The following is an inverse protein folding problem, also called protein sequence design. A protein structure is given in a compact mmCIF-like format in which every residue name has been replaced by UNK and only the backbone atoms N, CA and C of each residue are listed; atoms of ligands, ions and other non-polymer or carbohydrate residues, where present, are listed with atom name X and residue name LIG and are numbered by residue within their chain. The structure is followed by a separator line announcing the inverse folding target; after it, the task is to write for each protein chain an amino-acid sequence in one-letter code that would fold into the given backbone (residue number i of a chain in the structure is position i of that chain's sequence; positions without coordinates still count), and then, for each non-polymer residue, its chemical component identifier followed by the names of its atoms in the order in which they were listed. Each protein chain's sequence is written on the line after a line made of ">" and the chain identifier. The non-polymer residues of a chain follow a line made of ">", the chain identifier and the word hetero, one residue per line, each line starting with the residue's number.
data_IF_221262978830
#
_entry.id   IF_221262978830
#
_cell.length_a   1.000
_cell.length_b   1.000
_cell.length_c   1.000
_cell.angle_alpha   90.00
_cell.angle_beta   90.00
_cell.angle_gamma   90.00
#
_symmetry.space_group_name_H-M   'P 1'
#
loop_
_entity.id
_entity.type
_entity.pdbx_description
1 polymer ?
#
# COMPACT_ATOMS: atom_id res chain seq x y z
N UNK A 1 -26.64 14.62 -1.38
CA UNK A 1 -26.23 14.58 -0.81
C UNK A 1 -25.16 15.64 -0.63
N UNK A 2 -25.28 16.15 1.11
CA UNK A 2 -24.69 17.62 0.99
C UNK A 2 -23.11 17.28 1.99
N UNK A 3 -22.81 16.36 1.95
CA UNK A 3 -21.56 15.64 2.72
C UNK A 3 -21.28 14.55 1.91
N UNK A 4 -19.69 14.62 1.66
CA UNK A 4 -18.96 13.10 1.23
C UNK A 4 -19.20 11.86 2.63
N UNK A 5 -18.95 10.68 2.42
CA UNK A 5 -18.90 9.72 3.05
C UNK A 5 -20.32 8.65 3.09
N UNK A 6 -20.83 7.91 3.88
CA UNK A 6 -21.60 6.70 4.43
C UNK A 6 -22.92 7.26 4.58
N UNK A 7 -23.71 7.72 3.21
CA UNK A 7 -24.86 7.97 3.46
C UNK A 7 -25.84 6.50 3.40
N UNK A 8 -27.27 6.47 4.26
CA UNK A 8 -27.88 5.31 4.26
C UNK A 8 -29.84 5.66 3.29
N UNK A 9 -30.09 4.71 3.01
CA UNK A 9 -31.96 5.04 2.58
C UNK A 9 -32.35 3.44 2.94
N UNK A 10 -33.06 4.28 4.08
CA UNK A 10 -34.10 3.19 5.17
C UNK A 10 -35.35 2.78 4.23
N UNK A 11 -35.33 2.05 3.28
CA UNK A 11 -36.84 1.36 2.66
C UNK A 11 -37.39 0.67 3.99
N UNK A 12 -39.12 1.12 4.21
CA UNK A 12 -40.20 0.39 4.86
C UNK A 12 -41.00 0.13 4.37
N UNK A 13 -41.75 -0.89 4.45
CA UNK A 13 -42.98 -1.68 4.03
C UNK A 13 -44.12 -2.31 4.76
N UNK A 14 -45.49 -1.55 4.91
CA UNK A 14 -45.92 -2.01 5.57
C UNK A 14 -47.32 -2.33 5.22
N UNK A 15 -47.91 -3.88 5.26
CA UNK A 15 -48.78 -4.51 4.08
C UNK A 15 -50.11 -4.22 5.59
N UNK A 16 -51.37 -4.22 4.97
CA UNK A 16 -52.57 -3.79 6.06
C UNK A 16 -53.13 -4.75 6.58
N UNK A 17 -52.57 -5.99 6.33
CA UNK A 17 -52.63 -7.27 7.32
C UNK A 17 -51.77 -7.45 8.29
N UNK A 18 -50.97 -6.69 8.54
CA UNK A 18 -49.61 -6.46 9.44
C UNK A 18 -48.71 -6.66 9.46
N UNK A 19 -48.68 -7.05 7.88
CA UNK A 19 -46.50 -7.29 7.87
C UNK A 19 -45.67 -6.34 7.05
N UNK A 20 -44.40 -6.58 7.94
CA UNK A 20 -43.73 -5.22 8.06
C UNK A 20 -42.55 -5.71 7.41
N UNK A 21 -41.65 -4.89 6.40
CA UNK A 21 -40.53 -5.47 6.08
C UNK A 21 -39.61 -4.39 6.12
N UNK A 22 -38.33 -4.19 6.32
CA UNK A 22 -37.16 -2.95 6.48
C UNK A 22 -36.20 -3.02 6.29
N UNK A 23 -35.73 -2.66 5.06
CA UNK A 23 -34.19 -2.83 4.00
C UNK A 23 -33.06 -1.56 4.20
N UNK A 24 -32.58 -1.86 4.96
CA UNK A 24 -30.92 -0.06 4.91
C UNK A 24 -30.22 -0.62 3.72
N UNK A 25 -30.31 0.26 3.08
CA UNK A 25 -28.97 0.42 1.90
C UNK A 25 -28.20 1.45 2.36
N UNK A 26 -26.84 0.81 2.15
CA UNK A 26 -25.67 1.54 2.37
C UNK A 26 -25.56 2.57 1.30
N UNK A 27 -25.17 3.96 0.68
CA UNK A 27 -24.68 4.52 -0.48
C UNK A 27 -23.22 5.10 -0.05
N UNK A 28 -22.54 4.75 -0.42
CA UNK A 28 -21.02 5.45 -0.55
C UNK A 28 -20.84 6.73 -1.07
N UNK A 29 -20.68 8.29 -0.66
CA UNK A 29 -20.75 9.19 -1.41
C UNK A 29 -19.24 9.57 -1.23
N UNK A 30 -18.91 9.85 -2.39
CA UNK A 30 -17.26 10.39 -2.37
C UNK A 30 -17.36 11.48 -3.25
N UNK A 31 -17.13 12.65 -3.09
CA UNK A 31 -16.28 14.28 -3.65
C UNK A 31 -15.94 14.17 -5.23
N UNK A 32 -16.64 15.14 -5.70
CA UNK A 32 -16.47 15.07 -7.43
C UNK A 32 -14.80 15.53 -7.49
N UNK A 33 -13.91 15.92 -6.92
CA UNK A 33 -12.68 16.12 -6.60
C UNK A 33 -12.28 15.21 -5.97
N UNK A 34 -10.53 14.69 -6.46
CA UNK A 34 -9.47 14.03 -5.53
C UNK A 34 -8.99 14.77 -4.54
N UNK A 35 -8.62 14.12 -3.10
CA UNK A 35 -7.99 14.70 -2.44
C UNK A 35 -6.58 15.48 -3.04
N UNK A 36 -6.06 16.86 -2.38
CA UNK A 36 -5.24 17.55 -2.82
C UNK A 36 -4.05 17.47 -2.00
N UNK A 37 -3.10 17.20 -2.18
CA UNK A 37 -1.73 17.25 -0.59
C UNK A 37 -0.83 18.47 -1.02
N UNK A 38 -0.84 19.47 -0.58
CA UNK A 38 0.43 20.69 -0.35
C UNK A 38 1.25 20.14 1.33
N UNK A 39 2.64 20.19 0.25
CA UNK A 39 3.76 19.68 1.34
C UNK A 39 4.75 20.81 0.95
N UNK A 40 5.04 21.70 2.51
CA UNK A 40 5.72 22.48 2.28
C UNK A 40 6.87 22.07 3.62
N UNK A 41 8.25 22.41 3.35
CA UNK A 41 9.37 21.68 4.04
C UNK A 41 10.12 22.97 4.10
N UNK A 42 10.87 23.73 5.63
CA UNK A 42 10.70 24.90 6.33
C UNK A 42 12.54 24.65 6.76
N UNK A 43 13.27 25.10 6.42
CA UNK A 43 14.48 25.01 7.51
C UNK A 43 14.32 26.23 8.54
N UNK A 44 13.92 25.29 10.07
CA UNK A 44 13.94 26.53 11.06
C UNK A 44 15.23 26.94 11.62
N UNK A 45 15.74 28.15 11.09
CA UNK A 45 16.62 28.64 11.84
C UNK A 45 16.99 28.60 13.50
N UNK A 46 18.35 28.45 14.26
CA UNK A 46 18.89 27.83 15.26
C UNK A 46 18.55 29.53 15.93
N UNK A 47 18.13 29.45 17.10
CA UNK A 47 18.02 30.78 18.25
C UNK A 47 16.56 31.20 18.44
N UNK A 48 15.62 30.55 18.21
CA UNK A 48 14.30 31.27 18.53
C UNK A 48 13.32 31.48 16.66
N UNK A 49 13.94 30.44 15.57
CA UNK A 49 13.21 30.42 14.44
C UNK A 49 11.94 29.54 14.76
N UNK A 50 10.92 30.21 14.37
CA UNK A 50 9.28 29.95 14.55
C UNK A 50 8.79 29.66 13.37
N UNK A 51 7.76 28.26 13.29
CA UNK A 51 6.78 28.05 12.06
C UNK A 51 5.45 28.61 12.70
N UNK A 52 4.73 28.95 11.84
CA UNK A 52 3.31 29.83 12.00
C UNK A 52 2.62 28.27 11.84
N UNK A 53 1.92 27.59 12.10
CA UNK A 53 0.76 26.54 11.46
C UNK A 53 -0.45 27.02 12.46
N UNK A 54 -1.38 27.67 11.54
CA UNK A 54 -2.62 28.07 11.44
C UNK A 54 -4.08 27.84 10.18
N UNK A 55 -4.85 28.48 10.32
CA UNK A 55 -6.03 28.06 9.19
C UNK A 55 -5.81 28.01 8.16
N UNK A 56 -4.98 29.09 7.80
CA UNK A 56 -4.65 29.18 6.24
C UNK A 56 -4.06 28.45 5.27
N UNK A 57 -3.66 27.25 6.45
CA UNK A 57 -2.99 26.25 4.95
C UNK A 57 -4.20 25.52 4.55
N UNK A 58 -5.34 25.30 5.01
CA UNK A 58 -6.49 25.05 4.58
C UNK A 58 -7.35 25.93 4.05
N UNK A 59 -7.28 27.25 3.94
CA UNK A 59 -7.92 27.95 3.72
C UNK A 59 -9.07 28.39 2.10
N UNK A 60 -8.27 27.28 1.48
CA UNK A 60 -8.76 26.75 0.23
C UNK A 60 -9.08 25.65 -0.11
N UNK A 61 -9.02 24.04 1.31
CA UNK A 61 -9.60 22.97 0.74
C UNK A 61 -11.03 23.13 1.69
N UNK A 62 -11.36 22.27 1.12
CA UNK A 62 -13.06 21.68 1.61
C UNK A 62 -12.31 20.75 2.97
N UNK A 63 -13.05 21.57 4.35
CA UNK A 63 -12.60 21.21 5.21
C UNK A 63 -12.76 19.84 5.95
N UNK A 64 -13.66 19.24 5.17
CA UNK A 64 -14.38 17.53 5.64
C UNK A 64 -13.68 16.75 5.25
N UNK A 65 -12.95 16.29 5.80
CA UNK A 65 -11.96 15.28 5.72
C UNK A 65 -10.26 15.71 5.90
N UNK A 66 -10.59 17.16 5.77
CA UNK A 66 -8.58 18.00 5.48
C UNK A 66 -8.30 17.59 7.14
N UNK A 67 -6.82 17.20 6.53
CA UNK A 67 -5.94 17.00 7.91
C UNK A 67 -4.92 17.81 7.51
N UNK A 68 -3.98 18.40 8.62
CA UNK A 68 -2.65 19.17 8.45
C UNK A 68 -1.61 18.23 9.53
N UNK A 69 -0.67 17.23 9.12
CA UNK A 69 0.51 17.13 9.41
C UNK A 69 1.84 17.81 9.29
N UNK A 70 2.12 17.50 10.83
CA UNK A 70 3.25 18.72 11.01
C UNK A 70 4.68 17.71 11.62
N UNK A 71 5.52 17.32 11.06
CA UNK A 71 7.13 16.91 11.41
C UNK A 71 8.21 17.45 11.42
N UNK A 72 8.79 17.53 11.95
CA UNK A 72 10.07 18.04 12.81
C UNK A 72 11.30 17.27 13.06
N UNK A 73 12.50 17.43 11.64
CA UNK A 73 13.12 16.12 11.52
C UNK A 73 15.06 17.09 11.28
N UNK A 74 15.64 16.44 11.99
CA UNK A 74 17.21 16.73 11.83
C UNK A 74 17.48 16.51 10.34
N UNK A 75 17.01 15.31 9.84
CA UNK A 75 17.09 14.69 8.40
C UNK A 75 16.13 15.26 7.63
N UNK A 76 15.96 16.78 7.00
CA UNK A 76 15.26 16.96 5.96
C UNK A 76 14.48 15.75 4.89
N UNK A 77 14.71 14.67 4.90
CA UNK A 77 14.57 14.06 3.05
C UNK A 77 13.34 13.38 3.35
N UNK A 78 12.99 12.90 4.68
CA UNK A 78 11.94 11.65 4.91
C UNK A 78 11.02 12.26 5.88
N UNK A 79 9.80 12.22 5.38
CA UNK A 79 8.61 13.12 5.98
C UNK A 79 7.71 11.05 6.27
N UNK A 80 8.48 10.20 6.66
CA UNK A 80 7.83 8.83 7.00
C UNK A 80 6.33 8.92 7.65
N UNK A 81 6.32 9.95 7.93
CA UNK A 81 4.39 9.90 8.86
C UNK A 81 3.80 10.26 8.03
N UNK A 82 3.69 11.11 6.94
CA UNK A 82 3.12 11.65 5.74
C UNK A 82 2.78 10.59 4.36
N UNK A 83 4.33 10.03 4.20
CA UNK A 83 4.08 8.74 3.58
C UNK A 83 3.39 7.51 3.45
N UNK A 84 3.56 7.25 5.40
CA UNK A 84 2.70 5.93 5.88
C UNK A 84 1.60 6.46 5.59
N UNK A 85 0.39 7.82 5.77
CA UNK A 85 -0.71 7.96 5.91
C UNK A 85 -1.23 7.87 4.52
N UNK A 86 -0.20 7.84 3.31
CA UNK A 86 -0.61 7.88 1.91
C UNK A 86 -0.86 6.99 1.24
N UNK A 87 -0.28 5.46 2.03
CA UNK A 87 0.30 4.22 1.13
C UNK A 87 -1.36 3.56 1.62
N UNK A 88 -1.64 4.12 2.43
CA UNK A 88 -3.19 3.23 2.65
C UNK A 88 -4.38 3.59 1.58
N UNK A 89 -4.15 4.82 1.15
CA UNK A 89 -5.19 4.87 0.54
C UNK A 89 -5.21 4.95 -1.18
N UNK A 90 -4.33 3.94 -1.53
CA UNK A 90 -4.10 3.97 -3.16
C UNK A 90 -4.96 3.06 -3.73
N UNK A 91 -6.27 3.07 -4.63
CA UNK A 91 -7.00 2.06 -4.71
C UNK A 91 -6.90 1.09 -5.69
N UNK A 92 -5.70 1.41 -6.16
CA UNK A 92 -5.95 0.07 -7.62
C UNK A 92 -4.99 -1.07 -7.32
N UNK A 93 -5.17 -2.00 -7.89
CA UNK A 93 -4.67 -3.52 -7.32
C UNK A 93 -4.25 -4.05 -8.13
N UNK A 94 -3.27 -3.63 -9.27
CA UNK A 94 -2.00 -4.71 -9.55
C UNK A 94 -1.00 -5.19 -8.72
N UNK A 95 -0.38 -5.87 -9.27
CA UNK A 95 0.88 -6.93 -8.76
C UNK A 95 1.40 -5.83 -8.01
N UNK A 96 2.10 -5.00 -9.17
CA UNK A 96 3.35 -3.50 -8.70
C UNK A 96 2.73 -2.87 -7.38
N UNK A 97 1.70 -2.31 -7.80
CA UNK A 97 0.88 -1.46 -6.46
C UNK A 97 0.17 -2.13 -5.58
N UNK A 98 0.32 -3.49 -5.41
CA UNK A 98 -0.53 -3.99 -4.16
C UNK A 98 1.11 -4.18 -3.71
N UNK A 99 1.99 -4.77 -3.73
CA UNK A 99 3.45 -4.92 -3.74
C UNK A 99 3.82 -3.37 -2.89
N UNK A 100 4.25 -2.23 -3.96
CA UNK A 100 4.48 -1.11 -3.35
C UNK A 100 3.71 -0.46 -2.10
N UNK A 101 2.26 -0.76 -2.05
CA UNK A 101 1.62 -0.30 -1.02
C UNK A 101 1.71 -1.20 0.55
N UNK A 102 2.16 -2.70 0.25
CA UNK A 102 2.36 -3.42 1.38
C UNK A 102 3.56 -3.81 1.95
N UNK A 103 4.72 -3.26 1.04
CA UNK A 103 6.41 -3.12 1.20
C UNK A 103 6.80 -2.80 2.17
N UNK A 104 6.13 -1.13 2.25
CA UNK A 104 7.05 -0.14 3.48
C UNK A 104 6.10 -0.81 4.84
N UNK A 105 5.00 -1.28 4.99
CA UNK A 105 3.94 -1.80 6.06
C UNK A 105 4.52 -2.73 6.70
N UNK A 106 5.35 -3.54 6.23
CA UNK A 106 6.33 -4.78 6.77
C UNK A 106 7.10 -4.29 7.85
N UNK A 107 7.42 -2.88 7.98
CA UNK A 107 8.35 -2.23 8.80
C UNK A 107 7.75 -0.84 9.14
N UNK A 108 6.92 -1.06 9.56
CA UNK A 108 5.95 0.31 9.86
C UNK A 108 5.81 0.32 11.05
N UNK A 109 5.84 -0.70 11.91
CA UNK A 109 5.60 -0.40 13.78
C UNK A 109 7.29 -0.81 14.25
N UNK A 110 8.31 -0.91 13.78
CA UNK A 110 9.42 -0.94 13.62
C UNK A 110 9.85 0.49 13.80
N UNK A 111 9.30 1.25 12.62
CA UNK A 111 9.75 2.85 12.46
C UNK A 111 8.85 3.26 13.64
N UNK A 112 7.38 3.15 14.05
CA UNK A 112 6.39 3.90 14.58
C UNK A 112 6.86 4.03 16.08
N UNK A 113 7.35 2.95 16.48
CA UNK A 113 8.15 2.72 17.73
C UNK A 113 8.78 4.24 18.48
N UNK A 114 9.60 4.27 17.21
CA UNK A 114 10.64 5.28 17.35
C UNK A 114 10.01 7.04 16.93
N UNK A 115 8.80 7.38 16.52
CA UNK A 115 8.17 8.36 16.22
C UNK A 115 6.81 8.72 17.20
N UNK A 116 6.02 7.31 18.56
CA UNK A 116 5.68 7.67 18.87
C UNK A 116 3.92 8.07 18.23
N UNK A 117 3.85 7.34 16.93
CA UNK A 117 2.93 6.90 16.38
C UNK A 117 1.96 5.90 16.73
N UNK A 118 0.35 5.90 17.06
CA UNK A 118 -0.15 5.09 17.34
C UNK A 118 -0.27 3.68 16.72
N UNK A 119 0.23 2.47 16.47
CA UNK A 119 -0.02 1.13 16.46
C UNK A 119 -1.29 1.08 15.43
N UNK A 120 -1.17 0.75 14.31
CA UNK A 120 -2.72 0.60 13.57
C UNK A 120 -2.55 -0.98 13.84
N UNK A 121 -4.14 -1.63 14.88
CA UNK A 121 -4.24 -2.91 14.90
C UNK A 121 -4.48 -3.92 13.44
N UNK A 122 -5.27 -3.27 12.78
CA UNK A 122 -5.10 -4.04 11.76
C UNK A 122 -4.30 -4.36 10.44
N UNK A 123 -3.33 -3.56 10.31
CA UNK A 123 -2.36 -2.99 10.04
C UNK A 123 -1.43 -5.04 9.63
N UNK A 124 -1.47 -5.79 10.54
CA UNK A 124 -1.22 -7.12 10.35
C UNK A 124 -2.39 -7.64 9.15
N UNK A 125 -3.58 -7.80 9.33
CA UNK A 125 -4.36 -8.05 8.36
C UNK A 125 -4.21 -7.80 7.20
N UNK A 126 -4.35 -6.26 7.22
CA UNK A 126 -3.92 -5.59 5.41
C UNK A 126 -2.92 -6.50 4.75
N UNK A 127 -1.66 -6.53 5.55
CA UNK A 127 -0.19 -6.98 5.17
C UNK A 127 -0.28 -8.59 4.24
N UNK A 128 -1.20 -9.37 5.22
CA UNK A 128 -1.66 -10.52 4.88
C UNK A 128 -2.55 -10.80 3.52
N UNK A 129 -3.57 -9.87 3.62
CA UNK A 129 -4.37 -9.99 2.33
C UNK A 129 -4.11 -9.24 1.26
N UNK A 130 -2.74 -8.02 1.62
CA UNK A 130 -1.97 -8.15 -0.24
C UNK A 130 -1.52 -9.04 -0.36
N UNK A 131 -0.51 -9.95 1.00
CA UNK A 131 -0.02 -11.14 0.38
C UNK A 131 -0.82 -12.13 -0.38
N UNK A 132 -1.86 -12.38 0.31
CA UNK A 132 -3.05 -13.52 -0.76
C UNK A 132 -2.96 -12.95 -1.76
N UNK A 133 -3.07 -11.85 -1.87
CA UNK A 133 -3.89 -10.55 -3.37
C UNK A 133 -2.55 -10.95 -4.47
N UNK A 134 -1.36 -11.06 -4.18
CA UNK A 134 -0.49 -11.14 -5.26
C UNK A 134 -0.34 -12.18 -5.04
N UNK A 135 -0.35 -13.16 -4.52
CA UNK A 135 0.45 -14.81 -4.74
C UNK A 135 -1.55 -15.29 -5.87
N UNK A 136 -2.46 -14.65 -5.86
CA UNK A 136 -3.83 -14.92 -6.53
C UNK A 136 -3.40 -14.39 -8.09
N UNK A 137 -2.18 -13.82 -8.04
CA UNK A 137 -1.76 -13.10 -9.14
C UNK A 137 -0.34 -14.54 -9.96
N UNK A 138 0.21 -15.55 -9.00
CA UNK A 138 0.69 -15.63 -9.49
C UNK A 138 0.41 -17.06 -10.67
N UNK A 139 1.27 -17.51 -11.70
CA UNK A 139 1.18 -18.79 -12.30
C UNK A 139 1.75 -19.89 -11.80
N UNK A 140 1.21 -20.84 -12.75
CA UNK A 140 1.48 -22.21 -12.38
C UNK A 140 3.22 -22.27 -12.48
N UNK A 141 3.77 -22.03 -12.90
CA UNK A 141 5.24 -21.81 -13.34
C UNK A 141 6.20 -20.79 -12.19
N UNK A 142 4.98 -19.97 -11.20
CA UNK A 142 5.65 -19.02 -10.63
C UNK A 142 5.85 -17.75 -10.75
N UNK A 143 5.72 -17.50 -12.08
CA UNK A 143 5.83 -15.86 -12.41
C UNK A 143 4.11 -15.43 -12.11
N UNK A 144 4.50 -13.90 -12.38
CA UNK A 144 3.20 -13.24 -11.74
C UNK A 144 2.65 -12.25 -13.14
N UNK A 145 1.57 -11.72 -13.11
CA UNK A 145 1.03 -11.36 -13.77
C UNK A 145 0.34 -9.77 -13.13
N UNK A 146 0.42 -8.42 -13.72
CA UNK A 146 -0.20 -7.61 -13.51
C UNK A 146 -1.65 -7.39 -13.02
N UNK A 147 -2.41 -8.37 -13.35
CA UNK A 147 -3.97 -8.08 -12.62
C UNK A 147 -4.21 -9.71 -12.53
N UNK A 148 -3.55 -10.52 -12.50
CA UNK A 148 -3.95 -12.17 -12.55
C UNK A 148 -2.91 -12.78 -13.03
N UNK A 149 -2.91 -14.39 -13.28
CA UNK A 149 -2.25 -15.01 -13.55
C UNK A 149 -1.13 -14.60 -14.87
N UNK A 150 -0.11 -14.63 -14.87
CA UNK A 150 0.36 -14.18 -16.25
C UNK A 150 2.15 -14.26 -15.69
N UNK A 151 2.90 -13.95 -17.51
CA UNK A 151 4.44 -14.12 -17.48
C UNK A 151 5.22 -12.97 -17.93
N UNK A 152 6.02 -12.87 -18.03
CA UNK A 152 6.74 -12.08 -18.82
C UNK A 152 8.02 -10.83 -18.49
N UNK A 153 7.43 -10.16 -17.62
CA UNK A 153 8.18 -9.93 -16.74
C UNK A 153 9.33 -10.19 -15.28
N UNK A 154 10.52 -10.06 -15.68
CA UNK A 154 11.53 -10.49 -14.81
C UNK A 154 11.63 -9.34 -13.63
N UNK A 155 11.10 -8.25 -13.95
CA UNK A 155 11.55 -7.12 -12.70
C UNK A 155 10.31 -7.57 -12.15
N UNK A 156 8.80 -7.96 -12.52
CA UNK A 156 7.62 -7.60 -11.57
C UNK A 156 7.61 -8.70 -10.56
N UNK A 157 8.58 -10.04 -11.73
CA UNK A 157 8.75 -11.46 -10.64
C UNK A 157 9.37 -11.48 -9.55
N UNK A 158 11.04 -10.78 -10.10
CA UNK A 158 11.40 -9.90 -8.87
C UNK A 158 11.13 -9.30 -7.89
N UNK A 159 10.32 -8.08 -7.79
CA UNK A 159 9.67 -7.22 -7.08
C UNK A 159 8.92 -7.95 -5.97
N UNK A 160 8.00 -9.07 -6.26
CA UNK A 160 6.90 -9.63 -5.99
C UNK A 160 7.57 -10.55 -5.14
N UNK A 161 8.48 -11.54 -5.48
CA UNK A 161 9.50 -12.16 -5.02
C UNK A 161 10.11 -11.96 -3.57
N UNK A 162 10.73 -10.32 -3.83
CA UNK A 162 11.65 -10.09 -2.80
C UNK A 162 10.21 -9.60 -1.81
N UNK A 163 8.90 -8.53 -2.06
CA UNK A 163 7.87 -8.51 -1.14
C UNK A 163 7.70 -9.56 -0.48
N UNK A 164 7.48 -11.06 -1.11
CA UNK A 164 6.98 -12.10 -0.35
C UNK A 164 8.35 -12.75 0.53
N UNK A 165 9.53 -12.71 0.01
CA UNK A 165 10.94 -12.99 0.92
C UNK A 165 10.53 -12.16 2.53
N UNK A 166 10.09 -11.05 1.95
CA UNK A 166 10.62 -10.08 3.74
C UNK A 166 9.36 -10.00 4.39
N UNK A 167 7.37 -10.53 3.53
CA UNK A 167 7.04 -10.82 3.98
C UNK A 167 7.28 -12.10 5.03
N UNK A 168 7.51 -12.98 4.66
CA UNK A 168 8.47 -14.19 5.32
C UNK A 168 9.14 -13.85 6.27
N UNK A 169 10.11 -13.37 6.18
CA UNK A 169 11.09 -12.51 7.37
C UNK A 169 10.34 -12.27 8.66
N UNK A 170 9.62 -11.09 8.70
CA UNK A 170 8.73 -10.68 9.20
C UNK A 170 7.70 -11.43 9.45
N UNK A 171 7.60 -12.85 9.60
CA UNK A 171 6.85 -14.00 10.05
C UNK A 171 5.02 -13.56 9.55
N UNK A 172 4.88 -13.10 8.63
CA UNK A 172 3.44 -13.50 7.65
C UNK A 172 3.43 -15.20 7.02
N UNK A 173 2.40 -15.13 6.87
CA UNK A 173 2.53 -16.39 6.22
C UNK A 173 2.04 -16.35 4.49
N UNK A 174 3.38 -16.84 4.38
CA UNK A 174 3.53 -16.98 3.22
C UNK A 174 3.83 -18.67 2.88
N UNK A 175 2.53 -19.08 1.42
CA UNK A 175 3.20 -20.58 1.36
C UNK A 175 4.29 -21.20 0.83
N UNK A 176 5.05 -22.00 1.25
CA UNK A 176 6.25 -22.83 0.78
C UNK A 176 6.09 -22.93 -0.53
N UNK A 177 5.07 -23.76 -1.42
CA UNK A 177 5.39 -23.88 -2.32
C UNK A 177 4.96 -22.84 -3.25
N UNK A 178 4.09 -22.06 -2.90
CA UNK A 178 4.70 -20.55 -3.73
C UNK A 178 5.62 -20.15 -4.09
N UNK A 179 6.01 -19.93 -2.80
CA UNK A 179 7.53 -19.23 -2.75
C UNK A 179 8.65 -19.19 -3.37
N UNK A 180 8.64 -20.90 -2.77
CA UNK A 180 9.54 -22.13 -4.29
C UNK A 180 9.27 -22.11 -5.58
N UNK A 181 8.03 -21.82 -6.14
CA UNK A 181 8.01 -22.13 -7.46
C UNK A 181 8.62 -20.36 -7.79
N UNK A 182 7.99 -19.63 -7.46
CA UNK A 182 8.64 -17.90 -7.79
C UNK A 182 10.29 -18.14 -7.16
N UNK A 183 10.88 -18.69 -6.63
CA UNK A 183 12.41 -18.91 -6.32
C UNK A 183 12.35 -19.44 -7.88
N UNK A 184 11.90 -20.32 -8.28
CA UNK A 184 12.00 -21.57 -9.39
C UNK A 184 12.06 -21.04 -10.59
N UNK A 185 11.01 -19.90 -10.29
CA UNK A 185 10.88 -19.25 -11.80
C UNK A 185 12.18 -17.99 -11.75
N UNK A 186 12.33 -17.36 -11.28
CA UNK A 186 13.77 -16.34 -11.46
C UNK A 186 15.07 -17.22 -11.86
N UNK A 187 15.03 -18.56 -11.28
CA UNK A 187 16.82 -19.10 -11.68
C UNK A 187 16.17 -19.38 -12.71
N UNK A 188 15.03 -20.50 -13.39
CA UNK A 188 15.00 -20.51 -14.57
C UNK A 188 14.91 -19.55 -15.68
N UNK A 189 14.48 -18.34 -15.22
CA UNK A 189 14.44 -17.04 -16.26
C UNK A 189 15.86 -16.43 -16.47
N UNK A 190 16.69 -16.40 -15.20
CA UNK A 190 18.05 -15.81 -15.34
C UNK A 190 19.13 -17.65 -16.51
N UNK A 191 18.67 -18.34 -16.40
CA UNK A 191 19.06 -19.25 -17.26
C UNK A 191 18.50 -19.79 -18.85
N UNK A 192 18.08 -19.00 -19.21
CA UNK A 192 17.43 -18.49 -20.73
C UNK A 192 17.73 -17.22 -20.99
N UNK A 193 17.78 -16.49 -20.48
CA UNK A 193 18.25 -14.69 -21.00
C UNK A 193 19.25 -14.32 -19.91
N UNK A 194 20.38 -13.97 -21.00
CA UNK A 194 21.98 -13.64 -20.25
C UNK A 194 22.33 -12.43 -20.92
N UNK A 195 21.55 -11.35 -21.28
CA UNK A 195 21.69 -10.12 -22.06
C UNK A 195 22.03 -9.25 -20.71
N UNK A 196 22.97 -8.80 -20.64
CA UNK A 196 23.30 -8.07 -19.41
C UNK A 196 23.03 -6.76 -19.94
N UNK A 197 23.41 -6.73 -21.17
CA UNK A 197 23.37 -5.39 -22.08
C UNK A 197 22.30 -4.53 -22.14
N UNK A 198 20.63 -5.45 -22.08
CA UNK A 198 19.66 -5.01 -22.45
C UNK A 198 18.28 -5.14 -20.94
N UNK A 199 19.05 -5.94 -20.38
CA UNK A 199 18.20 -6.09 -18.85
C UNK A 199 19.34 -6.22 -17.66
N UNK A 200 20.23 -5.83 -17.99
CA UNK A 200 20.96 -5.90 -16.49
C UNK A 200 20.42 -5.42 -15.44
N UNK A 201 19.33 -4.49 -15.19
CA UNK A 201 18.56 -3.90 -14.28
C UNK A 201 17.74 -5.28 -13.56
N UNK A 202 16.99 -6.04 -14.12
CA UNK A 202 16.31 -6.83 -14.25
C UNK A 202 16.91 -8.40 -13.77
N UNK A 203 18.13 -8.63 -14.23
CA UNK A 203 18.82 -10.24 -13.66
C UNK A 203 19.82 -9.08 -12.00
N UNK A 204 19.96 -8.36 -12.68
CA UNK A 204 20.73 -7.74 -11.30
C UNK A 204 19.75 -7.77 -10.16
N UNK A 205 18.38 -7.23 -10.40
CA UNK A 205 17.15 -7.47 -9.65
C UNK A 205 17.10 -9.01 -9.12
N UNK A 206 17.06 -9.96 -9.77
CA UNK A 206 16.64 -11.35 -9.71
C UNK A 206 17.69 -11.65 -8.88
N UNK A 207 19.01 -12.05 -9.28
CA UNK A 207 20.44 -12.43 -8.49
C UNK A 207 20.42 -11.93 -7.46
N UNK A 208 19.91 -10.80 -6.50
CA UNK A 208 19.51 -9.89 -5.54
C UNK A 208 18.86 -10.85 -4.66
N UNK A 209 17.49 -11.06 -5.23
CA UNK A 209 16.39 -11.78 -4.26
C UNK A 209 17.11 -13.20 -4.20
N UNK A 210 17.33 -14.14 -5.35
CA UNK A 210 18.01 -15.48 -5.00
C UNK A 210 18.85 -15.37 -3.77
N UNK A 211 20.01 -14.26 -3.95
CA UNK A 211 20.78 -14.42 -3.10
C UNK A 211 20.40 -14.01 -1.24
N UNK A 212 19.68 -13.24 -1.41
CA UNK A 212 18.80 -13.34 0.21
C UNK A 212 17.88 -14.42 0.86
N UNK A 213 17.61 -15.95 -0.62
CA UNK A 213 17.27 -16.82 -0.19
C UNK A 213 17.63 -18.12 -0.18
N UNK A 214 18.84 -18.13 0.57
CA UNK A 214 20.07 -19.47 0.11
C UNK A 214 19.47 -20.21 1.26
#
# INVERSE_FOLDING_TARGET
>A
AQTAGNASLTIKLAHADGTRVEQTLYVPVRPAQLPVTTRLVVDLKGNGGALRVDKELLAASLLNGASVSVGVSQAAAFDVPSLLMTLDRYPYGCAEQTTSRAMPLLYVNELASGVGMASDPDIHGRIQDAIYKVLSYQASGGSFGLWGPGSGDLWLDSYVTDFLTRAREQKYDVPSLAMNQALSNLQNSLGYDQSVQDRGSEIAYALYVLARNK
#
